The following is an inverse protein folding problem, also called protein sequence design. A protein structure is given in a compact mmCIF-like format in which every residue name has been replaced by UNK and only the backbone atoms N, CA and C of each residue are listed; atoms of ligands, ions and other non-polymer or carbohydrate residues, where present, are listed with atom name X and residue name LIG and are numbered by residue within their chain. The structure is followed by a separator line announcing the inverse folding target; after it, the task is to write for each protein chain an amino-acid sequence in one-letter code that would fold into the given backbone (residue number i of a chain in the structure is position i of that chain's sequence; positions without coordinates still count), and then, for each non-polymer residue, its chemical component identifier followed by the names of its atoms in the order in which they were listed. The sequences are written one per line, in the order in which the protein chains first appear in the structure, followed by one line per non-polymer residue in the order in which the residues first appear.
data_IF_040685468865
#
_entry.id   IF_040685468865
#
_cell.length_a   1.000
_cell.length_b   1.000
_cell.length_c   1.000
_cell.angle_alpha   90.00
_cell.angle_beta   90.00
_cell.angle_gamma   90.00
#
_symmetry.space_group_name_H-M   'P 1'
#
loop_
_entity.id
_entity.type
_entity.pdbx_description
1 polymer ?
#
# COMPACT_ATOMS: atom_id res chain seq x y z
N UNK A 1 24.26 -7.90 -1.46
CA UNK A 1 23.26 -6.69 -2.81
C UNK A 1 23.38 -5.21 -2.08
N UNK A 2 23.45 -4.69 -3.70
CA UNK A 2 23.86 -2.98 -3.83
C UNK A 2 22.40 -2.62 -3.02
N UNK A 3 22.93 -1.46 -1.87
CA UNK A 3 21.24 -0.40 -1.64
C UNK A 3 21.70 0.48 -2.64
N UNK A 4 20.32 1.15 -3.26
CA UNK A 4 20.46 1.97 -3.61
C UNK A 4 20.07 3.49 -2.88
N UNK A 5 20.50 4.44 -3.16
CA UNK A 5 19.89 5.95 -2.77
C UNK A 5 18.63 6.25 -3.34
N UNK A 6 17.57 6.48 -2.66
CA UNK A 6 16.30 7.25 -3.33
C UNK A 6 16.34 8.47 -3.98
N UNK A 7 15.82 8.65 -4.83
CA UNK A 7 15.58 10.13 -5.41
C UNK A 7 15.01 11.54 -4.09
N UNK A 8 14.82 12.47 -4.31
CA UNK A 8 14.67 13.74 -3.89
C UNK A 8 13.24 13.64 -3.99
N UNK A 9 12.47 13.13 -4.72
CA UNK A 9 11.18 13.40 -4.61
C UNK A 9 10.76 12.00 -4.26
N UNK A 10 11.21 11.32 -3.95
CA UNK A 10 10.64 9.72 -2.92
C UNK A 10 10.16 10.15 -1.73
N UNK A 11 9.08 9.08 -0.73
CA UNK A 11 7.76 8.83 -1.94
C UNK A 11 7.24 9.62 -2.68
N UNK A 12 6.89 9.26 -4.44
CA UNK A 12 6.19 10.33 -5.20
C UNK A 12 4.63 10.89 -4.41
N UNK A 13 3.69 9.96 -4.34
CA UNK A 13 2.78 10.02 -3.88
C UNK A 13 2.60 10.30 -2.70
N UNK A 14 1.40 11.13 -2.11
CA UNK A 14 0.77 11.50 -0.83
C UNK A 14 -0.08 10.47 -0.53
N UNK A 15 -0.03 10.04 0.65
CA UNK A 15 -1.48 9.08 1.28
C UNK A 15 -0.89 8.82 3.09
N UNK A 16 -1.66 7.63 3.43
CA UNK A 16 -1.82 7.70 4.71
C UNK A 16 -0.43 6.70 5.16
N UNK A 17 0.85 6.91 5.15
CA UNK A 17 1.91 6.14 5.53
C UNK A 17 3.48 6.62 6.22
N UNK A 18 3.98 6.29 6.77
CA UNK A 18 5.52 6.49 7.25
C UNK A 18 6.43 5.98 6.29
N UNK A 19 7.30 6.73 6.54
CA UNK A 19 8.48 6.16 5.81
C UNK A 19 9.78 5.95 7.41
N UNK A 20 10.26 4.94 6.77
CA UNK A 20 11.15 4.48 7.67
C UNK A 20 12.60 4.59 6.81
N UNK A 21 13.19 3.22 6.93
CA UNK A 21 14.49 3.04 6.53
C UNK A 21 14.70 2.39 4.94
N UNK A 22 14.87 3.63 4.37
CA UNK A 22 15.62 3.83 2.53
C UNK A 22 15.84 2.17 2.21
N UNK A 23 16.66 1.57 3.33
CA UNK A 23 17.31 0.78 2.28
C UNK A 23 16.93 -0.97 2.78
N UNK A 24 15.71 -0.66 3.24
CA UNK A 24 14.93 -2.41 3.80
C UNK A 24 14.23 -2.56 2.63
N UNK A 25 14.48 -3.85 2.40
CA UNK A 25 13.73 -4.40 1.69
C UNK A 25 12.07 -4.56 1.59
N UNK A 26 11.66 -4.70 2.46
CA UNK A 26 10.40 -4.25 2.78
C UNK A 26 9.84 -3.68 3.16
N UNK A 27 8.30 -3.66 3.19
CA UNK A 27 7.42 -2.86 2.76
C UNK A 27 6.45 -3.11 3.63
N UNK A 28 5.49 -2.36 4.31
CA UNK A 28 4.24 -2.76 4.73
C UNK A 28 2.84 -2.32 4.49
N UNK A 29 1.66 -2.80 4.33
CA UNK A 29 0.47 -2.20 4.22
C UNK A 29 -0.38 -3.24 5.31
N UNK A 30 -1.37 -2.23 5.60
CA UNK A 30 -2.47 -2.29 6.42
C UNK A 30 -3.53 -2.03 5.89
N UNK A 31 -4.43 -3.04 6.04
CA UNK A 31 -5.51 -3.35 5.16
C UNK A 31 -6.54 -2.17 6.03
N UNK A 32 -7.63 -0.99 5.59
CA UNK A 32 -8.71 -0.52 6.93
C UNK A 32 -9.57 -0.60 6.01
N UNK A 33 -10.58 -1.31 6.92
CA UNK A 33 -12.01 -1.15 6.49
C UNK A 33 -12.70 -0.32 6.57
N UNK A 34 -13.63 0.25 5.34
CA UNK A 34 -14.21 1.40 5.67
C UNK A 34 -15.80 1.05 6.19
N UNK A 35 -16.28 2.40 7.10
CA UNK A 35 -16.84 2.86 6.21
C UNK A 35 -15.92 4.66 6.40
N UNK A 36 -15.00 4.13 6.42
CA UNK A 36 -13.77 5.89 6.06
C UNK A 36 -13.28 6.51 5.30
N UNK A 37 -13.86 5.47 4.04
CA UNK A 37 -13.38 6.30 2.69
C UNK A 37 -14.68 7.11 2.22
N UNK A 38 -16.21 7.08 2.98
CA UNK A 38 -17.14 7.79 2.70
C UNK A 38 -17.09 9.24 3.61
N UNK A 39 -16.36 9.05 4.29
CA UNK A 39 -16.06 10.41 4.88
C UNK A 39 -15.12 11.58 4.70
N UNK A 40 -15.68 12.72 4.43
CA UNK A 40 -14.12 14.26 4.52
C UNK A 40 -13.33 13.65 5.05
N UNK A 41 -12.12 13.91 4.60
CA UNK A 41 -10.82 13.64 4.87
C UNK A 41 -10.74 14.10 6.81
N UNK A 42 -11.12 15.35 6.74
CA UNK A 42 -11.33 16.08 7.71
C UNK A 42 -11.80 15.43 9.22
N UNK A 43 -12.49 14.44 9.39
CA UNK A 43 -13.32 13.99 10.13
C UNK A 43 -12.55 12.53 10.04
N UNK A 44 -11.77 11.82 9.22
CA UNK A 44 -11.49 10.22 9.06
C UNK A 44 -10.38 9.84 10.31
N UNK A 45 -10.36 9.27 11.15
CA UNK A 45 -9.79 8.66 12.06
C UNK A 45 -9.49 7.44 12.12
N UNK A 46 -7.73 6.65 11.93
CA UNK A 46 -7.51 5.73 11.56
C UNK A 46 -7.61 5.69 12.93
N UNK A 47 -8.50 3.86 13.45
CA UNK A 47 -8.30 3.22 14.58
C UNK A 47 -7.15 3.02 15.10
N UNK A 48 -7.14 3.21 16.41
CA UNK A 48 -5.31 3.37 17.34
C UNK A 48 -4.37 2.00 16.76
N UNK A 49 -5.43 0.69 16.39
CA UNK A 49 -4.66 -0.56 16.47
C UNK A 49 -4.06 -0.40 14.78
N UNK A 50 -4.76 0.31 14.43
CA UNK A 50 -4.39 0.29 12.83
C UNK A 50 -2.56 1.02 12.92
N UNK A 51 -3.34 2.17 13.60
CA UNK A 51 -2.24 3.11 13.09
C UNK A 51 -0.52 2.81 14.27
N UNK A 52 -1.28 1.65 15.11
CA UNK A 52 -0.10 1.25 16.02
C UNK A 52 0.95 0.11 15.59
N UNK A 53 0.11 -0.84 14.49
CA UNK A 53 0.54 -1.27 13.63
C UNK A 53 1.88 -0.54 12.48
N UNK A 54 0.80 0.26 12.13
CA UNK A 54 1.51 1.24 10.69
C UNK A 54 2.96 1.60 11.90
N UNK A 55 3.44 2.02 13.10
CA UNK A 55 4.66 2.26 13.85
C UNK A 55 5.15 1.64 13.38
N UNK A 56 4.56 0.34 14.30
CA UNK A 56 5.57 -1.25 14.47
C UNK A 56 6.11 -1.56 13.41
N UNK A 57 5.80 -1.74 12.19
CA UNK A 57 6.20 -1.85 10.89
C UNK A 57 7.30 -0.85 10.86
N UNK A 58 7.58 0.35 11.37
CA UNK A 58 8.78 1.30 10.95
C UNK A 58 9.76 1.31 11.96
N UNK A 59 9.07 1.10 13.30
CA UNK A 59 10.26 0.81 14.11
C UNK A 59 11.09 -0.49 14.17
N UNK A 60 10.65 -1.45 13.54
CA UNK A 60 11.06 -2.86 13.18
C UNK A 60 12.00 -2.81 11.99
N UNK A 61 11.72 -1.73 11.10
CA UNK A 61 12.72 -1.67 10.25
C UNK A 61 12.37 -1.90 8.69
N UNK A 62 10.87 -1.66 8.65
CA UNK A 62 9.90 -1.41 7.03
C UNK A 62 10.79 0.29 6.58
N UNK A 63 10.93 -0.14 5.34
CA UNK A 63 11.10 1.33 4.55
C UNK A 63 10.13 2.25 4.06
N UNK A 64 8.83 1.15 4.38
CA UNK A 64 7.37 2.33 3.83
C UNK A 64 6.65 1.57 4.72
N UNK A 65 5.58 2.15 5.27
CA UNK A 65 4.23 1.54 6.19
C UNK A 65 2.86 2.51 5.67
N UNK A 66 1.49 2.13 5.79
CA UNK A 66 0.68 2.63 5.64
C UNK A 66 -0.58 1.62 5.10
N UNK A 67 -1.72 2.53 5.38
CA UNK A 67 -3.49 2.12 5.39
C UNK A 67 -2.97 2.12 3.84
N UNK A 68 -4.15 0.71 3.45
CA UNK A 68 -4.94 0.94 1.87
C UNK A 68 -6.45 0.60 2.54
N UNK A 69 -7.16 1.26 1.81
CA UNK A 69 -8.84 1.59 1.90
C UNK A 69 -9.26 0.92 -0.03
N UNK A 70 -8.63 1.24 -0.67
CA UNK A 70 -9.54 0.90 -2.44
C UNK A 70 -8.35 0.00 -3.07
N UNK A 71 -8.79 -0.55 -3.81
CA UNK A 71 -8.31 -1.33 -4.52
C UNK A 71 -8.18 -0.91 -6.37
N UNK A 72 -8.33 0.97 -6.06
CA UNK A 72 -8.16 1.63 -7.26
C UNK A 72 -6.98 2.59 -6.87
N UNK A 73 -7.28 3.59 -6.41
CA UNK A 73 -6.19 4.59 -6.30
C UNK A 73 -5.49 4.21 -5.40
N UNK A 74 -5.85 3.41 -4.38
CA UNK A 74 -5.21 3.33 -3.62
C UNK A 74 -3.90 2.24 -3.75
N UNK A 75 -4.33 1.32 -4.66
CA UNK A 75 -3.20 0.21 -5.07
C UNK A 75 -2.14 1.10 -6.06
N UNK A 76 -2.72 2.22 -6.56
CA UNK A 76 -2.12 2.84 -7.64
C UNK A 76 -0.93 3.75 -6.94
N UNK A 77 -0.94 4.11 -6.17
CA UNK A 77 -0.81 4.80 -4.93
C UNK A 77 0.65 3.98 -4.63
N UNK A 78 0.38 2.89 -3.99
CA UNK A 78 1.30 2.37 -3.17
C UNK A 78 1.92 1.37 -4.28
N UNK A 79 2.01 0.91 -5.57
CA UNK A 79 2.44 0.42 -6.53
C UNK A 79 3.19 1.99 -6.78
N UNK A 80 3.12 2.98 -7.04
CA UNK A 80 3.54 4.49 -7.35
C UNK A 80 5.15 4.24 -6.35
N UNK A 81 4.93 4.41 -5.14
CA UNK A 81 6.05 4.75 -3.97
C UNK A 81 6.96 3.52 -3.92
N UNK A 82 6.40 2.38 -3.80
CA UNK A 82 7.18 0.83 -3.56
C UNK A 82 8.35 0.74 -5.26
N UNK A 83 7.48 1.02 -6.00
CA UNK A 83 8.72 0.94 -7.36
C UNK A 83 9.19 2.22 -7.50
N UNK A 84 9.11 3.20 -7.14
CA UNK A 84 10.26 4.46 -6.58
C UNK A 84 11.07 4.28 -5.46
N UNK A 85 11.40 2.87 -5.24
CA UNK A 85 12.31 2.42 -4.09
C UNK A 85 13.03 1.16 -4.34
N UNK A 86 13.77 1.31 -5.69
CA UNK A 86 14.25 -0.28 -5.67
C UNK A 86 15.11 -1.09 -4.61
N UNK A 87 15.15 -0.61 -3.56
CA UNK A 87 15.76 -1.40 -2.87
C UNK A 87 14.47 -2.40 -2.15
N UNK A 88 12.96 -1.92 -2.12
CA UNK A 88 11.89 -2.68 -1.92
C UNK A 88 11.56 -3.99 -2.57
N UNK A 89 11.54 -5.14 -2.09
CA UNK A 89 11.60 -6.31 -2.69
C UNK A 89 9.92 -7.45 -2.03
N UNK A 90 9.82 -6.80 -1.31
CA UNK A 90 8.98 -7.64 -0.32
C UNK A 90 7.57 -6.75 0.35
N UNK A 91 6.16 -7.10 0.30
CA UNK A 91 5.40 -6.66 0.45
C UNK A 91 4.51 -7.33 1.45
N UNK A 92 4.61 -6.68 2.66
CA UNK A 92 3.56 -7.31 3.38
C UNK A 92 2.36 -6.57 3.78
N UNK A 93 1.38 -7.98 3.47
CA UNK A 93 -0.25 -7.22 3.64
C UNK A 93 -0.59 -7.71 4.64
N UNK A 94 -1.37 -7.09 5.73
CA UNK A 94 -1.94 -7.46 6.98
C UNK A 94 -3.29 -6.73 6.80
N UNK A 95 -3.77 -7.19 8.11
CA UNK A 95 -5.34 -7.16 8.48
C UNK A 95 -6.61 -7.39 7.80
N UNK A 96 -7.51 -6.61 7.75
CA UNK A 96 -8.91 -7.62 7.20
C UNK A 96 -9.11 -7.23 5.80
N UNK A 97 -9.61 -8.22 4.75
CA UNK A 97 -9.98 -7.14 4.13
C UNK A 97 -10.99 -6.21 3.53
N UNK A 98 -10.97 -5.25 3.29
CA UNK A 98 -12.29 -4.68 3.20
C UNK A 98 -13.19 -5.05 2.28
N UNK A 99 -14.77 -5.19 2.78
CA UNK A 99 -15.83 -5.72 2.43
C UNK A 99 -16.31 -5.05 1.39
N UNK A 100 -16.77 -5.48 0.18
CA UNK A 100 -16.86 -4.96 -1.13
C UNK A 100 -16.10 -4.03 -1.82
N UNK A 101 -14.32 -4.20 -1.40
CA UNK A 101 -13.29 -3.59 -1.80
C UNK A 101 -12.27 -4.91 -2.83
N UNK A 102 -12.07 -5.54 -1.29
CA UNK A 102 -11.35 -7.23 -1.51
C UNK A 102 -9.90 -6.48 -1.96
N UNK A 103 -9.40 -5.58 -1.39
CA UNK A 103 -8.27 -4.64 -1.85
C UNK A 103 -7.08 -5.82 -1.23
N UNK A 104 -6.87 -6.49 -0.27
CA UNK A 104 -6.08 -7.45 0.02
C UNK A 104 -5.79 -8.67 -1.29
N UNK A 105 -7.10 -9.12 -1.80
CA UNK A 105 -7.09 -10.06 -3.27
C UNK A 105 -6.35 -9.68 -4.68
N UNK A 106 -6.71 -8.15 -4.60
CA UNK A 106 -6.50 -7.60 -5.24
C UNK A 106 -5.20 -7.50 -5.22
N UNK A 107 -4.23 -6.75 -5.05
CA UNK A 107 -2.89 -6.94 -4.32
C UNK A 107 -2.24 -8.53 -4.97
N UNK A 108 -2.84 -9.43 -3.92
CA UNK A 108 -2.01 -10.68 -4.62
C UNK A 108 -2.77 -11.52 -5.92
N UNK A 109 -4.19 -10.93 -6.61
CA UNK A 109 -3.60 -11.27 -8.14
C UNK A 109 -2.92 -10.04 -8.94
N UNK A 110 -2.34 -8.91 -9.00
CA UNK A 110 -1.45 -8.06 -9.25
C UNK A 110 -0.26 -8.73 -9.22
N UNK A 111 0.22 -8.93 -8.10
CA UNK A 111 1.18 -9.66 -8.22
C UNK A 111 1.73 -10.92 -8.44
N UNK A 112 0.28 -11.67 -8.59
CA UNK A 112 0.59 -13.10 -9.14
C UNK A 112 0.30 -13.29 -10.80
N UNK A 113 -0.64 -12.32 -11.18
CA UNK A 113 -0.96 -12.11 -12.55
C UNK A 113 -0.46 -11.02 -13.61
N UNK A 114 -0.35 -10.12 -13.11
CA UNK A 114 -0.25 -8.46 -13.28
C UNK A 114 -1.26 -8.25 -14.00
N UNK A 115 -1.33 -7.18 -14.73
CA UNK A 115 -2.33 -6.84 -15.50
C UNK A 115 -2.53 -6.79 -17.30
N UNK A 116 -4.03 -6.08 -17.63
CA UNK A 116 -3.97 -6.37 -18.98
C UNK A 116 -3.60 -5.62 -19.93
N UNK A 117 -3.91 -5.78 -20.88
CA UNK A 117 -3.71 -3.90 -22.19
C UNK A 117 -4.98 -3.50 -21.63
N UNK A 118 -5.53 -3.69 -20.70
CA UNK A 118 -6.91 -2.45 -20.39
C UNK A 118 -6.49 -1.83 -19.08
N UNK A 119 -5.54 -1.97 -18.54
CA UNK A 119 -4.77 -1.97 -17.19
C UNK A 119 -5.30 -2.24 -16.10
N UNK A 120 -6.16 -3.43 -16.52
CA UNK A 120 -7.21 -4.03 -15.28
C UNK A 120 -6.29 -5.18 -14.62
N UNK A 121 -5.97 -5.39 -13.68
CA UNK A 121 -5.83 -6.28 -12.55
C UNK A 121 -6.41 -7.46 -13.48
N UNK A 122 -5.64 -8.36 -13.62
CA UNK A 122 -5.97 -9.73 -14.18
C UNK A 122 -6.14 -11.03 -12.59
N UNK A 123 -7.67 -11.68 -13.12
CA UNK A 123 -7.69 -12.32 -12.53
C UNK A 123 -8.62 -11.67 -10.61
N UNK A 124 -8.84 -10.31 -10.49
CA UNK A 124 -9.63 -9.78 -9.44
C UNK A 124 -10.83 -9.29 -9.96
N UNK A 125 -11.60 -9.28 -8.77
CA UNK A 125 -13.10 -8.48 -9.32
C UNK A 125 -13.31 -7.37 -8.66
N UNK A 126 -12.08 -6.93 -8.44
CA UNK A 126 -12.15 -5.39 -8.63
C UNK A 126 -12.48 -4.55 -9.96
N UNK A 127 -13.41 -3.45 -9.47
CA UNK A 127 -13.84 -2.67 -10.86
C UNK A 127 -12.83 -1.90 -11.64
N UNK A 128 -11.89 -1.94 -11.31
CA UNK A 128 -10.84 -0.71 -11.24
C UNK A 128 -9.42 -1.03 -12.27
N UNK A 129 -9.46 -0.45 -13.63
CA UNK A 129 -8.19 -0.38 -14.02
C UNK A 129 -7.83 1.06 -13.25
N UNK A 130 -6.33 1.16 -13.15
CA UNK A 130 -5.46 1.96 -13.15
C UNK A 130 -4.07 1.65 -14.12
#
# INVERSE_FOLDING_TARGET
MLKIQTTSTYPPEKGCYLRGNDYSPVAVVVLLNAPYGAMPPKVQTIPKEIENLVKVAIETGAALSGTLQTENIGIEKIICNIVANPNIRYLIVCGEDVEGHNTGTAIKALVDNGIDERRTIIGSQAKTPY
#
